data_IF_165980216499
#
_entry.id   IF_165980216499
#
_cell.length_a   1.000
_cell.length_b   1.000
_cell.length_c   1.000
_cell.angle_alpha   90.00
_cell.angle_beta   90.00
_cell.angle_gamma   90.00
#
_symmetry.space_group_name_H-M   'P 1'
#
loop_
_entity.id
_entity.type
_entity.pdbx_description
1 polymer ?
#
# COMPACT_ATOMS: atom_id res chain seq x y z
N UNK A 1 -20.56 45.05 -60.31
CA UNK A 1 -21.69 45.36 -59.29
C UNK A 1 -21.18 44.10 -57.94
N UNK A 2 -20.22 44.49 -56.89
CA UNK A 2 -20.67 43.73 -55.49
C UNK A 2 -19.16 42.92 -55.35
N UNK A 3 -18.62 43.48 -54.52
CA UNK A 3 -17.38 43.09 -53.80
C UNK A 3 -18.04 42.23 -52.31
N UNK A 4 -18.08 41.14 -52.09
CA UNK A 4 -18.39 40.88 -50.67
C UNK A 4 -16.95 40.23 -50.13
N UNK A 5 -16.57 41.44 -48.82
CA UNK A 5 -15.53 40.97 -48.22
C UNK A 5 -16.43 40.12 -46.61
N UNK A 6 -15.63 39.19 -46.59
CA UNK A 6 -16.21 38.14 -45.29
C UNK A 6 -15.70 38.55 -44.61
N UNK A 7 -15.99 39.16 -43.34
CA UNK A 7 -15.50 39.50 -42.30
C UNK A 7 -15.23 38.03 -41.30
N UNK A 8 -14.20 37.51 -41.38
CA UNK A 8 -14.11 36.30 -40.44
C UNK A 8 -13.70 37.03 -38.65
N UNK A 9 -14.69 37.04 -38.01
CA UNK A 9 -14.74 37.28 -36.80
C UNK A 9 -13.27 36.86 -35.90
N UNK A 10 -12.49 37.80 -35.52
CA UNK A 10 -11.36 37.17 -34.53
C UNK A 10 -11.67 36.78 -33.46
N UNK A 11 -12.25 35.66 -33.28
CA UNK A 11 -13.11 35.29 -31.68
C UNK A 11 -11.88 35.28 -31.03
N UNK A 12 -11.26 35.81 -29.67
CA UNK A 12 -10.51 36.29 -29.13
C UNK A 12 -9.77 35.54 -28.64
N UNK A 13 -8.05 35.31 -29.25
CA UNK A 13 -7.33 34.08 -28.13
C UNK A 13 -7.18 34.17 -26.61
N UNK A 14 -7.25 35.22 -26.28
CA UNK A 14 -7.36 35.45 -24.99
C UNK A 14 -8.72 34.23 -24.27
N UNK A 15 -9.69 34.65 -24.84
CA UNK A 15 -11.05 33.57 -24.15
C UNK A 15 -10.90 32.15 -24.17
N UNK A 16 -10.19 31.69 -25.54
CA UNK A 16 -9.42 29.98 -26.25
C UNK A 16 -8.59 29.98 -24.75
N UNK A 17 -7.03 30.89 -24.79
CA UNK A 17 -6.52 30.29 -23.53
C UNK A 17 -7.31 29.96 -22.02
N UNK A 18 -7.77 30.75 -21.84
CA UNK A 18 -8.55 30.88 -20.54
C UNK A 18 -9.41 29.57 -20.14
N UNK A 19 -10.18 29.28 -21.30
CA UNK A 19 -11.07 27.95 -21.33
C UNK A 19 -9.98 26.93 -21.34
N UNK A 20 -8.80 27.04 -22.13
CA UNK A 20 -7.87 25.79 -22.09
C UNK A 20 -7.51 26.00 -20.22
N UNK A 21 -6.77 26.43 -19.97
CA UNK A 21 -6.47 26.61 -18.51
C UNK A 21 -7.41 25.81 -17.89
N UNK A 22 -8.95 26.22 -17.53
CA UNK A 22 -9.61 26.00 -16.99
C UNK A 22 -9.81 24.24 -17.11
N UNK A 23 -10.10 24.18 -18.87
CA UNK A 23 -10.02 22.50 -18.54
C UNK A 23 -9.07 21.84 -18.04
N UNK A 24 -7.77 21.92 -18.22
CA UNK A 24 -6.47 21.87 -17.44
C UNK A 24 -6.16 21.60 -16.48
N UNK A 25 -6.80 22.51 -15.52
CA UNK A 25 -7.08 22.20 -13.95
C UNK A 25 -8.60 21.37 -13.35
N UNK A 26 -9.45 21.08 -14.32
CA UNK A 26 -10.51 20.51 -13.81
C UNK A 26 -9.32 18.79 -14.52
N UNK A 27 -8.95 18.65 -15.36
CA UNK A 27 -8.44 17.24 -15.39
C UNK A 27 -7.06 16.98 -14.37
N UNK A 28 -6.31 17.89 -14.14
CA UNK A 28 -5.37 17.84 -12.54
C UNK A 28 -6.20 17.88 -11.33
N UNK A 29 -7.39 18.08 -11.19
CA UNK A 29 -7.97 17.94 -9.91
C UNK A 29 -8.62 16.85 -9.96
N UNK A 30 -9.15 15.47 -11.14
CA UNK A 30 -9.51 14.78 -11.27
C UNK A 30 -8.63 13.42 -10.85
N UNK A 31 -7.10 13.68 -10.67
CA UNK A 31 -6.34 12.79 -10.07
C UNK A 31 -5.67 13.31 -8.98
N UNK A 32 -6.29 13.70 -8.06
CA UNK A 32 -6.32 13.54 -6.62
C UNK A 32 -7.07 11.89 -6.59
N UNK A 33 -6.44 10.62 -6.03
CA UNK A 33 -6.21 9.97 -5.82
C UNK A 33 -6.82 10.06 -4.68
N UNK A 34 -8.38 9.80 -4.62
CA UNK A 34 -8.93 8.80 -3.31
C UNK A 34 -7.77 7.67 -2.81
N UNK A 35 -7.28 7.81 -1.68
CA UNK A 35 -6.68 6.69 -1.03
C UNK A 35 -7.75 6.49 -0.19
N UNK A 36 -8.69 5.79 -0.68
CA UNK A 36 -9.54 4.96 0.10
C UNK A 36 -8.70 4.67 1.67
N UNK A 37 -9.27 5.36 2.57
CA UNK A 37 -8.99 5.43 4.22
C UNK A 37 -9.31 3.71 4.43
N UNK A 38 -8.15 3.77 4.56
CA UNK A 38 -8.59 1.64 5.54
C UNK A 38 -9.03 2.08 6.83
N UNK A 39 -9.95 0.78 7.04
CA UNK A 39 -10.75 0.92 8.25
C UNK A 39 -10.06 0.92 9.24
N UNK A 40 -9.89 1.50 10.60
CA UNK A 40 -9.70 1.63 11.55
C UNK A 40 -10.07 0.71 12.51
N UNK A 41 -9.10 0.55 13.13
CA UNK A 41 -9.43 -0.64 14.53
C UNK A 41 -10.70 0.15 15.27
N UNK A 42 -10.60 0.72 15.38
CA UNK A 42 -12.34 1.97 16.29
C UNK A 42 -13.19 1.61 15.62
N UNK A 43 -12.99 2.05 14.21
CA UNK A 43 -14.31 1.43 13.39
C UNK A 43 -14.69 0.08 13.05
N UNK A 44 -13.63 -1.07 13.48
CA UNK A 44 -13.91 -2.50 13.32
C UNK A 44 -14.17 -2.89 14.34
N UNK A 45 -13.68 -2.86 15.85
CA UNK A 45 -13.81 -3.29 16.80
C UNK A 45 -14.68 -2.70 17.94
N UNK A 46 -14.95 -1.01 17.62
CA UNK A 46 -15.92 -0.58 18.50
C UNK A 46 -15.03 0.38 19.67
N UNK A 47 -14.02 0.34 19.67
CA UNK A 47 -13.33 0.18 21.22
C UNK A 47 -11.96 0.88 20.09
N UNK A 48 -11.06 1.81 21.26
CA UNK A 48 -9.36 2.17 20.93
C UNK A 48 -8.74 1.25 21.31
N UNK A 49 -7.76 0.57 20.84
CA UNK A 49 -7.03 -0.52 21.18
C UNK A 49 -6.31 -0.52 22.42
N UNK A 50 -6.12 -0.93 23.41
CA UNK A 50 -5.50 -0.84 24.40
C UNK A 50 -6.76 -0.69 26.08
N UNK A 51 -7.81 -0.17 25.47
CA UNK A 51 -9.13 0.07 26.32
C UNK A 51 -8.89 -0.89 27.57
N UNK A 52 -9.27 -0.79 28.49
CA UNK A 52 -9.60 -1.38 30.03
C UNK A 52 -10.26 -2.08 29.80
N UNK A 53 -10.09 -3.98 29.92
CA UNK A 53 -11.28 -4.97 29.78
C UNK A 53 -11.89 -5.07 28.49
N UNK A 54 -11.61 -4.43 27.41
CA UNK A 54 -11.51 -4.94 26.02
C UNK A 54 -10.48 -5.69 25.40
N UNK A 55 -10.25 -7.23 24.42
CA UNK A 55 -9.74 -7.53 24.10
C UNK A 55 -10.51 -8.17 23.03
N UNK A 56 -9.76 -7.97 21.68
CA UNK A 56 -9.57 -8.72 20.40
C UNK A 56 -9.21 -10.33 20.79
N UNK A 57 -9.82 -10.95 20.34
CA UNK A 57 -9.89 -12.53 20.15
C UNK A 57 -9.28 -12.79 18.63
N UNK A 58 -8.55 -13.82 17.95
CA UNK A 58 -7.75 -14.28 16.84
C UNK A 58 -8.82 -14.43 15.89
N UNK A 59 -10.42 -14.64 15.41
CA UNK A 59 -10.94 -14.40 14.70
C UNK A 59 -10.85 -12.88 14.04
N UNK A 60 -11.68 -12.06 15.29
CA UNK A 60 -11.80 -11.05 15.09
C UNK A 60 -10.38 -10.55 14.38
N UNK A 61 -9.26 -10.76 14.73
CA UNK A 61 -8.17 -9.79 14.37
C UNK A 61 -7.67 -10.58 12.83
N UNK A 62 -8.07 -11.85 12.50
CA UNK A 62 -8.02 -12.44 11.31
C UNK A 62 -9.08 -12.10 10.75
N UNK A 63 -10.39 -11.76 10.79
CA UNK A 63 -11.43 -11.09 9.92
C UNK A 63 -10.83 -9.38 9.60
N UNK A 64 -10.33 -9.00 10.63
CA UNK A 64 -9.50 -7.53 10.18
C UNK A 64 -8.53 -7.32 9.16
N UNK A 65 -7.55 -8.06 9.30
CA UNK A 65 -6.50 -8.18 7.84
C UNK A 65 -7.46 -8.71 6.64
N UNK A 66 -8.20 -9.72 6.56
CA UNK A 66 -9.04 -10.15 5.38
C UNK A 66 -9.07 -8.42 4.90
N UNK A 67 -9.85 -7.88 5.53
CA UNK A 67 -10.60 -6.80 5.44
C UNK A 67 -9.53 -5.62 5.20
N UNK A 68 -8.58 -5.11 4.87
CA UNK A 68 -7.62 -4.27 4.99
C UNK A 68 -6.74 -5.00 3.84
N UNK A 69 -6.79 -5.82 3.69
CA UNK A 69 -6.66 -6.83 2.30
C UNK A 69 -7.09 -6.26 1.14
N UNK A 70 -8.24 -6.38 1.69
CA UNK A 70 -9.52 -5.70 0.29
C UNK A 70 -9.36 -4.68 -0.06
N UNK A 71 -8.72 -3.54 1.02
CA UNK A 71 -9.04 -2.13 1.14
C UNK A 71 -7.55 -1.42 0.48
N UNK A 72 -6.94 -2.03 0.16
CA UNK A 72 -5.55 -1.05 0.11
C UNK A 72 -4.81 -1.99 -0.99
N UNK A 73 -4.11 -1.63 -1.91
CA UNK A 73 -3.25 -2.10 -3.51
C UNK A 73 -1.81 -2.50 -2.64
N UNK A 74 -1.72 -2.19 -1.21
CA UNK A 74 -0.31 -1.86 -0.53
C UNK A 74 -0.28 -3.57 0.34
N UNK A 75 -1.02 -4.00 0.59
CA UNK A 75 -0.94 -4.94 1.75
C UNK A 75 -1.97 -6.41 0.63
N UNK A 76 -1.01 -7.43 0.65
CA UNK A 76 -1.22 -8.83 0.18
C UNK A 76 -1.48 -9.80 1.35
N UNK A 77 -2.00 -10.41 1.63
CA UNK A 77 -2.01 -11.61 2.78
C UNK A 77 -1.62 -12.96 1.38
N UNK A 78 -0.78 -13.42 2.75
CA UNK A 78 -0.32 -15.17 2.47
C UNK A 78 -0.68 -15.80 3.13
N UNK A 79 -0.56 -17.00 2.91
CA UNK A 79 -1.47 -18.34 3.69
C UNK A 79 0.80 -18.66 4.49
N UNK A 80 1.13 -18.61 5.39
CA UNK A 80 2.42 -19.53 5.67
C UNK A 80 2.23 -21.14 5.49
N UNK A 81 0.93 -21.16 6.55
CA UNK A 81 0.29 -22.94 6.83
C UNK A 81 -0.59 -22.85 7.48
N UNK A 82 -0.55 -23.98 7.71
CA UNK A 82 -2.16 -24.47 8.66
C UNK A 82 -1.28 -24.20 9.95
N UNK A 83 -2.01 -23.77 11.13
CA UNK A 83 -1.74 -24.30 12.46
C UNK A 83 -2.13 -25.76 12.50
N UNK A 84 -2.04 -26.05 14.36
CA UNK A 84 -2.46 -27.55 14.40
C UNK A 84 -3.95 -27.56 14.48
N UNK A 85 -4.41 -26.74 14.75
CA UNK A 85 -5.87 -26.59 14.63
C UNK A 85 -6.45 -26.23 13.25
N UNK A 86 -5.86 -26.34 12.26
CA UNK A 86 -6.28 -26.62 10.98
C UNK A 86 -6.61 -25.10 10.56
N UNK A 87 -5.98 -24.10 11.05
CA UNK A 87 -6.33 -22.36 10.51
C UNK A 87 -5.50 -21.91 9.93
N UNK A 88 -5.43 -21.04 9.20
CA UNK A 88 -4.46 -20.35 8.73
C UNK A 88 -3.68 -20.00 9.19
N UNK A 89 -2.68 -19.77 9.11
CA UNK A 89 -1.22 -18.79 9.13
C UNK A 89 -0.79 -17.96 8.83
N UNK A 90 -1.50 -16.88 8.50
CA UNK A 90 -1.25 -15.42 7.62
C UNK A 90 -0.08 -14.63 8.11
N UNK A 91 0.46 -14.44 7.08
CA UNK A 91 1.06 -13.32 7.19
C UNK A 91 0.71 -12.14 6.67
N UNK A 92 0.77 -10.65 6.49
CA UNK A 92 0.50 -9.40 5.85
C UNK A 92 1.59 -8.85 5.11
N UNK A 93 2.25 -9.13 3.48
CA UNK A 93 3.43 -8.26 3.00
C UNK A 93 2.87 -6.50 2.76
N UNK A 94 3.09 -5.81 3.38
CA UNK A 94 2.94 -4.46 3.27
C UNK A 94 3.92 -3.53 2.73
N UNK A 95 3.94 -2.50 1.41
CA UNK A 95 4.63 -2.37 0.57
C UNK A 95 3.80 -1.84 -0.40
N UNK A 96 4.24 -0.69 -1.21
CA UNK A 96 4.12 0.00 -2.39
C UNK A 96 3.84 -1.16 -3.70
N UNK A 97 2.69 -0.57 -4.69
CA UNK A 97 2.07 -1.31 -5.83
C UNK A 97 3.31 -1.74 -6.50
N UNK A 98 4.25 -0.43 -6.54
CA UNK A 98 5.53 -0.41 -7.40
C UNK A 98 6.82 -1.78 -7.04
N UNK A 99 6.81 -1.99 -5.40
CA UNK A 99 7.88 -2.85 -4.90
C UNK A 99 6.88 -4.25 -5.10
N UNK A 100 5.22 -4.69 -4.68
CA UNK A 100 4.17 -6.10 -5.02
C UNK A 100 5.11 -6.35 -6.30
N UNK A 101 4.80 -5.95 -7.82
CA UNK A 101 5.19 -6.17 -9.10
C UNK A 101 6.96 -6.28 -8.80
N UNK A 102 8.02 -6.03 -8.52
CA UNK A 102 9.35 -6.53 -8.24
C UNK A 102 9.65 -6.96 -6.69
N UNK A 103 8.88 -7.99 -6.20
CA UNK A 103 8.71 -8.43 -4.71
C UNK A 103 10.02 -9.76 -5.09
N UNK A 104 9.83 -10.79 -6.11
CA UNK A 104 11.32 -11.66 -6.47
C UNK A 104 12.66 -10.67 -7.09
N UNK A 105 12.58 -9.66 -7.27
CA UNK A 105 13.68 -9.27 -7.02
C UNK A 105 14.59 -8.73 -6.31
N UNK A 106 13.67 -8.38 -5.02
CA UNK A 106 13.82 -7.73 -3.69
C UNK A 106 14.27 -9.47 -2.78
N UNK A 107 13.41 -9.79 -2.91
CA UNK A 107 13.66 -11.12 -2.31
C UNK A 107 15.22 -11.98 -2.93
N UNK A 108 15.60 -11.95 -4.18
CA UNK A 108 16.26 -12.61 -4.83
C UNK A 108 18.12 -11.93 -4.08
N UNK A 109 17.55 -10.66 -4.01
CA UNK A 109 18.92 -9.78 -3.55
C UNK A 109 18.89 -9.59 -2.15
N UNK A 110 17.57 -9.86 -1.43
CA UNK A 110 18.28 -9.97 0.02
C UNK A 110 18.53 -11.57 0.32
N UNK A 111 18.46 -12.67 -0.73
CA UNK A 111 19.01 -13.72 -0.37
C UNK A 111 20.47 -13.56 -0.62
N UNK A 112 20.61 -13.29 -2.18
CA UNK A 112 22.30 -12.84 -2.19
C UNK A 112 23.43 -11.98 -1.15
N UNK A 113 22.72 -11.24 -0.88
CA UNK A 113 23.40 -10.16 0.12
C UNK A 113 23.30 -10.97 2.02
N UNK A 114 22.89 -12.07 1.73
CA UNK A 114 22.63 -12.84 3.10
C UNK A 114 23.28 -14.19 3.11
N UNK A 115 23.48 -14.63 1.91
CA UNK A 115 24.47 -15.71 1.83
C UNK A 115 26.17 -14.79 1.61
N UNK A 116 26.11 -14.12 0.76
CA UNK A 116 27.04 -13.51 0.15
C UNK A 116 27.88 -14.25 -0.48
N UNK A 117 27.58 -15.76 -1.47
CA UNK A 117 28.20 -15.92 -2.23
C UNK A 117 28.73 -15.67 -3.46
N UNK A 118 29.67 -15.85 -3.76
CA UNK A 118 30.39 -15.04 -5.20
C UNK A 118 30.20 -13.28 -5.01
N UNK A 119 29.69 -12.86 -4.02
CA UNK A 119 29.19 -11.45 -4.77
C UNK A 119 30.97 -10.36 -4.23
N UNK A 120 30.89 -10.11 -5.34
CA UNK A 120 32.24 -8.96 -5.29
C UNK A 120 31.80 -7.80 -4.41
N UNK A 121 32.27 -7.05 -4.23
CA UNK A 121 32.55 -5.61 -3.09
C UNK A 121 32.05 -4.77 -4.26
N UNK A 122 32.14 -4.57 -5.41
CA UNK A 122 31.49 -3.39 -6.26
C UNK A 122 29.63 -3.87 -6.66
N UNK A 123 29.89 -5.23 -6.61
CA UNK A 123 27.88 -5.91 -6.80
C UNK A 123 27.09 -5.76 -5.23
N UNK A 124 28.30 -5.75 -4.09
CA UNK A 124 27.37 -5.29 -2.98
C UNK A 124 26.57 -4.41 -3.02
N UNK A 125 27.67 -3.13 -3.73
CA UNK A 125 27.42 -1.71 -3.10
C UNK A 125 25.89 -1.88 -4.07
N UNK A 126 25.85 -2.18 -5.86
CA UNK A 126 25.02 -1.68 -6.64
C UNK A 126 23.60 -3.12 -6.37
N UNK A 127 23.98 -4.05 -5.69
CA UNK A 127 22.52 -4.52 -4.29
C UNK A 127 21.72 -3.68 -3.34
N UNK A 128 22.60 -3.11 -2.34
CA UNK A 128 22.44 -2.35 -1.70
C UNK A 128 21.48 -1.25 -2.41
N UNK A 129 21.91 -0.69 -3.22
CA UNK A 129 21.19 0.94 -3.72
C UNK A 129 20.24 -0.12 -4.09
N UNK A 130 19.72 -0.88 -5.10
CA UNK A 130 18.70 -1.30 -5.41
C UNK A 130 17.86 -1.52 -4.60
N UNK A 131 18.20 -2.78 -3.72
CA UNK A 131 17.82 -3.44 -2.55
C UNK A 131 16.81 -2.76 -1.36
N UNK A 132 15.97 -3.40 -0.94
CA UNK A 132 14.73 -2.80 0.07
C UNK A 132 15.19 -3.24 1.38
N UNK A 133 15.05 -2.77 2.78
CA UNK A 133 15.17 -2.63 3.85
C UNK A 133 13.66 -4.01 3.93
N UNK A 134 14.00 -5.23 4.07
CA UNK A 134 12.93 -6.20 4.82
C UNK A 134 12.73 -6.07 6.00
N UNK A 135 11.76 -5.55 6.93
CA UNK A 135 11.08 -5.48 8.32
C UNK A 135 10.15 -7.13 8.56
N UNK A 136 10.63 -7.75 9.71
CA UNK A 136 9.21 -8.91 9.93
C UNK A 136 9.19 -8.32 11.48
N UNK A 137 8.16 -8.50 11.54
CA UNK A 137 7.65 -7.55 12.79
C UNK A 137 6.08 -8.90 13.40
N UNK A 138 6.17 -9.72 14.44
CA UNK A 138 4.97 -10.48 15.20
C UNK A 138 5.35 -10.38 16.39
N UNK A 139 4.38 -11.09 17.08
CA UNK A 139 3.87 -11.19 18.55
C UNK A 139 2.82 -12.15 18.60
N UNK A 140 2.46 -12.89 19.56
CA UNK A 140 1.57 -13.62 20.16
C UNK A 140 1.90 -15.16 19.77
N UNK A 141 3.16 -15.49 19.82
CA UNK A 141 3.98 -16.65 19.98
C UNK A 141 3.17 -17.38 20.68
N UNK A 142 2.91 -16.80 22.20
CA UNK A 142 2.56 -17.56 23.36
C UNK A 142 1.07 -16.99 23.43
N UNK A 143 0.36 -18.07 23.64
CA UNK A 143 -1.46 -17.73 23.82
C UNK A 143 -1.74 -17.27 24.80
N UNK A 144 -1.24 -17.18 25.91
CA UNK A 144 -1.54 -16.02 27.29
C UNK A 144 -0.46 -14.46 27.25
N UNK A 145 0.16 -14.32 26.17
CA UNK A 145 0.53 -12.75 26.01
C UNK A 145 0.40 -12.27 24.82
N UNK A 146 -1.35 -11.89 24.63
CA UNK A 146 -2.16 -11.27 24.11
C UNK A 146 -1.79 -9.91 23.10
N UNK A 147 -0.99 -8.57 24.47
CA UNK A 147 -0.33 -7.75 24.25
C UNK A 147 0.52 -7.66 22.54
N UNK A 148 1.19 -8.16 22.19
CA UNK A 148 1.94 -8.44 21.00
C UNK A 148 1.29 -9.01 20.05
N UNK A 149 -0.08 -9.38 20.03
CA UNK A 149 -0.74 -9.67 18.83
C UNK A 149 -2.03 -8.05 18.60
N UNK A 150 -2.03 -7.74 19.28
CA UNK A 150 -2.78 -6.77 19.64
C UNK A 150 -1.77 -5.08 19.11
N UNK A 151 -0.80 -5.31 19.61
CA UNK A 151 0.18 -4.31 19.42
C UNK A 151 0.12 -3.99 17.61
N UNK A 152 0.45 -5.18 16.83
CA UNK A 152 0.04 -5.41 15.24
C UNK A 152 -1.28 -4.48 14.72
N UNK A 153 -2.18 -4.27 15.74
CA UNK A 153 -3.57 -3.42 15.53
C UNK A 153 -3.44 -1.95 15.26
N UNK A 154 -2.38 -1.59 16.32
CA UNK A 154 -2.30 -0.19 16.49
C UNK A 154 -1.51 1.04 15.14
#
# INVERSE_FOLDING_TARGET
MKNLKKGVTRMNERTSFSVLMVALSIILAGTACTQNQATSPEEQFGFEIGTDYELINYEELHEYWIKLAGESDRMVLDTLGLTEEGRPHIQAIITSPDNHRNIDRYREISRRMAKAEGVSPSEALELAEEGKAIVWIDGGLHATEVLGAHQLTE
#
